data_IF_934249890259
#
_entry.id   IF_934249890259
#
_cell.length_a   1.000
_cell.length_b   1.000
_cell.length_c   1.000
_cell.angle_alpha   90.00
_cell.angle_beta   90.00
_cell.angle_gamma   90.00
#
_symmetry.space_group_name_H-M   'P 1'
#
loop_
_entity.id
_entity.type
_entity.pdbx_description
1 polymer ?
#
# COMPACT_ATOMS: atom_id res chain seq x y z
N UNK A 1 7.84 3.68 -20.45
CA UNK A 1 7.98 3.73 -18.90
C UNK A 1 9.77 4.14 -18.95
N UNK A 2 9.62 5.85 -18.57
CA UNK A 2 11.01 6.38 -18.37
C UNK A 2 12.08 6.00 -17.46
N UNK A 3 13.18 5.78 -18.13
CA UNK A 3 14.40 4.80 -17.30
C UNK A 3 14.90 6.29 -16.29
N UNK A 4 14.81 7.12 -16.40
CA UNK A 4 15.05 7.65 -14.95
C UNK A 4 14.14 7.18 -13.61
N UNK A 5 13.19 7.01 -13.80
CA UNK A 5 11.88 6.92 -12.91
C UNK A 5 12.47 5.51 -12.23
N UNK A 6 13.08 4.15 -12.97
CA UNK A 6 13.59 2.97 -12.30
C UNK A 6 14.76 3.62 -11.59
N UNK A 7 15.67 4.48 -11.91
CA UNK A 7 16.91 5.12 -11.61
C UNK A 7 16.28 5.51 -10.11
N UNK A 8 15.39 6.14 -9.91
CA UNK A 8 15.37 6.95 -8.72
C UNK A 8 14.40 5.97 -7.76
N UNK A 9 13.71 5.22 -8.11
CA UNK A 9 13.51 4.33 -7.19
C UNK A 9 14.52 3.24 -6.98
N UNK A 10 15.04 2.71 -7.67
CA UNK A 10 16.67 2.12 -7.40
C UNK A 10 17.51 2.92 -6.20
N UNK A 11 17.86 3.97 -6.52
CA UNK A 11 18.25 4.50 -5.50
C UNK A 11 17.96 4.95 -4.52
N UNK A 12 16.70 5.02 -4.59
CA UNK A 12 15.74 5.32 -3.08
C UNK A 12 15.77 4.22 -2.31
N UNK A 13 15.03 3.04 -2.91
CA UNK A 13 15.61 1.74 -2.34
C UNK A 13 16.77 1.52 -1.76
N UNK A 14 17.65 1.98 -2.38
CA UNK A 14 19.37 1.57 -2.23
C UNK A 14 19.76 2.14 -0.78
N UNK A 15 19.48 3.75 -0.91
CA UNK A 15 19.91 4.74 -0.07
C UNK A 15 18.57 3.89 1.37
N UNK A 16 17.67 3.67 1.24
CA UNK A 16 16.91 3.09 2.08
C UNK A 16 17.64 1.67 2.88
N UNK A 17 18.26 1.14 2.22
CA UNK A 17 18.70 -0.23 2.67
C UNK A 17 20.33 0.25 3.18
N UNK A 18 21.37 1.34 2.84
CA UNK A 18 22.76 1.13 3.49
C UNK A 18 22.53 2.77 4.06
N UNK A 19 21.37 3.94 3.76
CA UNK A 19 21.76 4.52 4.81
C UNK A 19 21.79 4.84 6.46
N UNK A 20 21.46 5.34 6.89
CA UNK A 20 21.16 5.08 8.07
C UNK A 20 19.95 5.99 8.15
N UNK A 21 19.21 6.29 9.06
CA UNK A 21 18.52 6.67 9.42
C UNK A 21 18.31 8.50 9.36
N UNK A 22 18.91 8.92 9.64
CA UNK A 22 20.16 9.93 9.50
C UNK A 22 19.70 10.60 8.17
N UNK A 23 20.69 9.75 7.24
CA UNK A 23 21.11 9.68 6.10
C UNK A 23 19.50 10.23 5.19
N UNK A 24 18.94 9.44 5.47
CA UNK A 24 16.69 9.24 4.94
C UNK A 24 16.28 10.69 5.19
N UNK A 25 16.58 11.53 6.33
CA UNK A 25 16.26 12.62 7.07
C UNK A 25 16.71 13.58 6.04
N UNK A 26 18.41 13.67 5.92
CA UNK A 26 18.72 14.78 5.47
C UNK A 26 18.72 14.90 4.10
N UNK A 27 17.94 13.15 3.33
CA UNK A 27 17.45 13.36 1.76
C UNK A 27 15.74 14.30 2.08
N UNK A 28 15.14 14.16 2.77
CA UNK A 28 13.75 14.61 3.14
C UNK A 28 14.31 16.01 3.18
N UNK A 29 15.35 16.31 4.30
CA UNK A 29 15.27 18.10 4.43
C UNK A 29 16.03 18.90 2.71
N UNK A 30 16.90 18.06 2.12
CA UNK A 30 17.57 18.49 0.68
C UNK A 30 16.27 18.51 0.01
N UNK A 31 15.40 17.72 0.02
CA UNK A 31 14.39 17.52 -1.37
C UNK A 31 13.49 18.79 -0.88
N UNK A 32 13.00 19.13 -0.11
CA UNK A 32 12.14 19.90 0.55
C UNK A 32 12.49 21.32 0.33
N UNK A 33 13.78 21.53 0.62
CA UNK A 33 14.79 22.80 0.52
C UNK A 33 14.60 22.84 -0.99
N UNK A 34 15.18 22.22 -1.86
CA UNK A 34 14.76 22.17 -3.18
C UNK A 34 13.91 22.22 -3.76
N UNK A 35 12.47 22.08 -2.82
CA UNK A 35 11.24 22.22 -3.53
C UNK A 35 11.03 20.60 -4.42
N UNK A 36 11.57 19.44 -4.80
CA UNK A 36 11.31 18.31 -5.17
C UNK A 36 10.48 17.54 -4.27
N UNK A 37 10.01 16.61 -5.46
CA UNK A 37 9.10 15.45 -4.47
C UNK A 37 9.89 14.49 -3.40
N UNK A 38 8.84 14.09 -2.59
CA UNK A 38 9.07 13.81 -1.50
C UNK A 38 8.75 12.68 -0.76
N UNK A 39 7.38 13.08 -0.77
CA UNK A 39 6.31 12.07 0.05
C UNK A 39 5.34 11.32 -0.83
N UNK A 40 5.35 10.33 -0.14
CA UNK A 40 4.03 9.34 -0.64
C UNK A 40 2.54 9.98 0.03
N UNK A 41 1.91 9.92 -0.35
CA UNK A 41 0.17 10.25 -0.76
C UNK A 41 -0.92 8.90 -0.79
N UNK A 42 -1.36 8.91 0.50
CA UNK A 42 -2.00 7.60 0.40
C UNK A 42 -3.88 8.10 0.91
N UNK A 43 -4.73 7.54 -0.56
CA UNK A 43 -5.90 7.96 0.03
C UNK A 43 -7.22 6.65 -0.04
N UNK A 44 -7.78 6.99 1.15
CA UNK A 44 -9.09 5.79 0.69
C UNK A 44 -10.28 6.89 0.56
N UNK A 45 -10.71 6.89 -0.87
CA UNK A 45 -11.98 7.32 -1.26
C UNK A 45 -13.72 7.31 -1.00
N UNK A 46 -12.97 5.71 0.04
CA UNK A 46 -14.12 5.44 0.99
C UNK A 46 -13.83 4.86 2.12
N UNK A 47 -14.51 5.14 3.56
CA UNK A 47 -14.23 3.92 4.34
C UNK A 47 -15.39 2.65 4.62
N UNK A 48 -15.48 2.19 3.38
CA UNK A 48 -16.02 0.88 3.39
C UNK A 48 -15.84 0.08 2.37
N UNK A 49 -16.20 -1.50 2.47
CA UNK A 49 -15.96 -2.49 1.67
C UNK A 49 -16.92 -3.30 1.49
N UNK A 50 -16.88 -4.16 -0.21
CA UNK A 50 -17.89 -4.69 -0.47
C UNK A 50 -17.38 -6.18 0.24
N UNK A 51 -16.30 -6.87 0.78
CA UNK A 51 -15.68 -7.82 1.15
C UNK A 51 -15.96 -7.99 2.51
N UNK A 52 -15.96 -9.66 3.15
CA UNK A 52 -15.07 -9.55 4.88
C UNK A 52 -14.78 -10.26 4.90
N UNK A 53 -13.14 -10.32 4.43
CA UNK A 53 -12.21 -10.73 4.59
C UNK A 53 -11.82 -11.23 5.94
N UNK A 54 -11.52 -13.04 6.21
CA UNK A 54 -11.52 -13.22 7.51
C UNK A 54 -10.50 -12.61 8.46
N UNK A 55 -9.16 -12.35 7.90
CA UNK A 55 -8.00 -11.46 8.08
C UNK A 55 -8.20 -9.95 8.31
N UNK A 56 -9.13 -9.44 7.43
CA UNK A 56 -9.56 -7.91 7.70
C UNK A 56 -10.47 -7.21 8.86
N UNK A 57 -10.24 -6.29 9.08
CA UNK A 57 -10.73 -5.41 10.17
C UNK A 57 -12.89 -5.23 10.16
N UNK A 58 -13.02 -5.35 8.41
CA UNK A 58 -13.74 -4.93 8.00
C UNK A 58 -15.01 -6.98 7.93
N UNK A 59 -14.31 -7.53 8.77
CA UNK A 59 -14.79 -8.73 9.09
C UNK A 59 -15.51 -8.06 10.45
N UNK A 60 -14.64 -7.85 11.40
CA UNK A 60 -15.43 -6.87 12.67
C UNK A 60 -16.83 -6.05 13.06
N UNK A 61 -17.93 -6.35 13.16
CA UNK A 61 -19.28 -5.65 12.72
C UNK A 61 -18.97 -4.34 13.55
N UNK A 62 -18.48 -4.28 14.84
CA UNK A 62 -18.50 -3.14 15.50
C UNK A 62 -17.32 -1.96 15.30
N UNK A 63 -16.46 -2.32 14.32
CA UNK A 63 -15.27 -1.68 14.23
C UNK A 63 -15.56 -1.07 13.05
N UNK A 64 -15.97 -1.99 12.00
CA UNK A 64 -16.74 -1.41 10.94
C UNK A 64 -17.89 -0.72 10.58
N UNK A 65 -18.94 -0.45 12.05
CA UNK A 65 -19.66 0.70 12.73
C UNK A 65 -19.38 1.85 12.39
N UNK A 66 -17.68 1.67 12.86
CA UNK A 66 -16.84 3.46 13.05
C UNK A 66 -16.74 3.74 11.64
N UNK A 67 -16.19 3.07 10.82
CA UNK A 67 -16.24 3.53 9.22
C UNK A 67 -16.70 3.99 8.77
N UNK A 68 -16.52 5.43 8.50
CA UNK A 68 -17.65 6.33 7.65
C UNK A 68 -17.58 7.23 6.57
N UNK A 69 -18.48 7.67 5.72
CA UNK A 69 -17.89 8.92 4.70
C UNK A 69 -17.01 8.18 3.08
N UNK A 70 -17.58 8.91 2.22
CA UNK A 70 -16.71 9.31 1.04
C UNK A 70 -16.31 10.39 0.61
N UNK A 71 -14.89 10.62 0.10
CA UNK A 71 -14.25 11.79 -0.38
C UNK A 71 -15.62 12.22 -1.76
N UNK A 72 -15.90 13.41 -2.03
CA UNK A 72 -16.27 14.37 -3.24
C UNK A 72 -15.16 14.21 -3.84
N UNK A 73 -15.67 14.36 -5.60
CA UNK A 73 -14.40 14.78 -6.23
C UNK A 73 -13.85 15.95 -6.18
N UNK A 74 -14.85 17.50 -5.87
CA UNK A 74 -14.53 18.55 -4.82
C UNK A 74 -13.40 17.98 -4.55
N UNK A 75 -13.21 17.84 -2.87
CA UNK A 75 -12.45 17.20 -2.05
C UNK A 75 -10.67 16.76 -2.62
N UNK A 76 -11.10 15.95 -3.98
CA UNK A 76 -9.77 15.34 -4.32
C UNK A 76 -9.45 16.81 -5.58
N UNK A 77 -9.91 17.41 -5.91
CA UNK A 77 -9.69 18.60 -6.94
C UNK A 77 -9.19 19.65 -5.44
N UNK A 78 -9.71 19.68 -4.43
CA UNK A 78 -9.35 20.75 -3.20
C UNK A 78 -7.89 19.88 -2.83
N UNK A 79 -7.69 18.56 -2.67
CA UNK A 79 -6.31 17.96 -1.60
C UNK A 79 -4.88 18.20 -2.97
N UNK A 80 -5.58 17.82 -3.94
CA UNK A 80 -4.69 17.94 -5.50
C UNK A 80 -3.53 18.42 -5.33
N UNK A 81 -4.06 20.02 -5.06
CA UNK A 81 -2.75 20.79 -5.37
C UNK A 81 -1.89 21.45 -4.41
N UNK A 82 -2.47 20.67 -2.97
CA UNK A 82 -2.08 20.85 -1.81
C UNK A 82 -0.28 19.77 -1.65
N UNK A 83 -0.93 18.52 -2.18
CA UNK A 83 -0.06 17.52 -1.62
C UNK A 83 0.97 17.25 -3.33
N UNK A 84 -0.02 16.53 -4.48
CA UNK A 84 0.43 15.86 -5.22
C UNK A 84 1.64 16.64 -6.22
N UNK A 85 1.68 17.82 -5.92
CA UNK A 85 3.36 18.49 -6.60
C UNK A 85 4.54 17.95 -5.67
N UNK A 86 4.45 17.34 -4.80
CA UNK A 86 5.57 16.97 -4.14
C UNK A 86 5.07 15.58 -3.87
N UNK A 87 4.45 14.76 -4.35
CA UNK A 87 3.95 13.34 -4.49
C UNK A 87 5.37 12.70 -4.85
N UNK A 88 6.05 11.78 -4.78
CA UNK A 88 6.73 10.62 -5.38
C UNK A 88 5.85 9.55 -6.25
N UNK A 89 4.93 9.57 -4.87
CA UNK A 89 3.77 8.62 -4.99
C UNK A 89 2.02 8.41 -4.89
N UNK A 90 1.65 8.42 -5.16
CA UNK A 90 -0.30 8.33 -5.01
C UNK A 90 -0.57 7.04 -5.08
N UNK A 91 -0.86 6.09 -4.05
CA UNK A 91 -2.00 5.17 -3.77
C UNK A 91 -3.12 5.59 -3.39
N UNK A 92 -4.19 4.76 -4.28
CA UNK A 92 -5.53 4.88 -4.03
C UNK A 92 -6.14 3.83 -3.54
N UNK A 93 -6.99 3.40 -2.44
CA UNK A 93 -7.08 2.42 -1.64
C UNK A 93 -5.75 1.75 -0.79
N UNK A 94 -6.28 2.02 0.53
CA UNK A 94 -5.10 1.68 1.78
C UNK A 94 -5.75 0.70 2.62
N UNK A 95 -6.85 0.82 2.56
CA UNK A 95 -7.38 -0.04 4.05
C UNK A 95 -8.88 0.04 3.52
N UNK A 96 -9.76 0.14 2.58
CA UNK A 96 -10.92 0.09 2.14
C UNK A 96 -10.93 0.08 0.85
N UNK A 97 -12.29 -0.46 0.13
CA UNK A 97 -12.44 -0.76 -1.13
C UNK A 97 -12.61 0.49 -2.57
N UNK A 98 -11.66 1.38 -3.19
CA UNK A 98 -11.95 2.06 -3.46
C UNK A 98 -13.21 1.77 -4.76
N UNK A 99 -13.30 0.65 -5.66
CA UNK A 99 -14.05 0.61 -6.25
C UNK A 99 -15.81 0.55 -6.59
N UNK A 100 -15.80 0.78 -5.01
CA UNK A 100 -17.32 1.63 -4.80
C UNK A 100 -17.30 2.68 -4.61
N UNK A 101 -16.44 3.54 -5.47
CA UNK A 101 -16.46 5.32 -5.24
C UNK A 101 -15.56 5.07 -7.00
N UNK A 102 -15.94 4.33 -8.20
CA UNK A 102 -15.59 4.62 -8.83
C UNK A 102 -14.92 6.00 -9.81
N UNK A 103 -15.81 6.94 -9.53
CA UNK A 103 -15.62 8.28 -10.55
C UNK A 103 -14.64 8.76 -9.82
N UNK A 104 -14.80 9.08 -8.19
CA UNK A 104 -13.91 9.64 -6.96
C UNK A 104 -12.42 8.77 -7.77
N UNK A 105 -12.75 7.58 -7.73
CA UNK A 105 -11.12 7.21 -7.59
C UNK A 105 -10.13 6.94 -9.08
N UNK A 106 -11.09 7.17 -10.54
CA UNK A 106 -11.06 7.76 -11.91
C UNK A 106 -10.43 9.21 -11.52
N UNK A 107 -11.39 10.06 -10.88
CA UNK A 107 -10.88 11.71 -10.89
C UNK A 107 -9.09 11.57 -9.66
N UNK A 108 -9.18 10.70 -8.47
CA UNK A 108 -7.88 10.78 -8.22
C UNK A 108 -6.86 10.50 -9.14
N UNK A 109 -6.69 9.50 -10.23
CA UNK A 109 -6.04 8.94 -10.81
C UNK A 109 -5.22 10.38 -12.11
N UNK A 110 -6.78 11.12 -12.47
CA UNK A 110 -6.59 11.98 -13.55
C UNK A 110 -5.96 13.03 -12.88
N UNK A 111 -6.39 13.56 -11.55
CA UNK A 111 -5.15 14.95 -10.99
C UNK A 111 -3.93 13.98 -10.64
N UNK A 112 -3.83 12.76 -9.69
CA UNK A 112 -2.40 12.45 -10.07
C UNK A 112 -1.34 12.61 -11.11
N UNK A 113 -2.01 12.54 -12.86
CA UNK A 113 -1.47 12.51 -13.75
C UNK A 113 -1.22 13.69 -14.76
N UNK A 114 -2.45 14.83 -13.80
CA UNK A 114 -2.11 16.03 -14.06
C UNK A 114 -0.88 16.88 -13.51
N UNK A 115 -0.39 16.19 -12.12
CA UNK A 115 0.09 17.01 -11.29
C UNK A 115 1.16 16.01 -11.39
N UNK A 116 1.73 15.29 -12.34
CA UNK A 116 2.81 14.80 -12.89
C UNK A 116 3.38 13.86 -11.41
N UNK A 117 2.57 12.71 -10.94
CA UNK A 117 2.87 11.93 -9.93
C UNK A 117 3.51 11.01 -10.94
N UNK A 118 4.61 10.81 -10.54
CA UNK A 118 5.69 9.65 -11.23
C UNK A 118 4.97 8.26 -10.97
N UNK A 119 4.41 8.34 -9.87
CA UNK A 119 3.85 6.57 -9.71
C UNK A 119 2.46 6.91 -9.28
N UNK A 120 1.41 6.20 -9.47
CA UNK A 120 -0.02 6.05 -9.40
C UNK A 120 -0.68 4.75 -9.38
N UNK A 121 -0.90 4.32 -8.53
CA UNK A 121 -1.39 2.93 -7.94
C UNK A 121 -2.97 2.63 -7.34
N UNK A 122 -3.53 1.95 -7.64
CA UNK A 122 -5.26 1.21 -6.77
C UNK A 122 -4.43 0.34 -6.39
N UNK A 123 -5.30 -0.30 -5.76
CA UNK A 123 -5.13 -1.49 -4.60
C UNK A 123 -6.52 -1.70 -4.86
N UNK A 124 -6.74 -2.87 -5.23
CA UNK A 124 -8.59 -3.69 -4.83
C UNK A 124 -8.36 -4.95 -4.43
N UNK A 125 -9.73 -5.41 -4.40
CA UNK A 125 -9.95 -6.66 -4.23
C UNK A 125 -10.22 -6.97 -5.70
N UNK A 126 -10.89 -6.62 -6.69
CA UNK A 126 -11.28 -6.88 -8.05
C UNK A 126 -12.54 -7.15 -7.77
N UNK A 127 -13.33 -7.71 -7.22
CA UNK A 127 -14.51 -8.13 -7.08
C UNK A 127 -15.81 -6.85 -7.91
N UNK A 128 -15.59 -6.08 -7.65
CA UNK A 128 -16.67 -4.66 -7.76
C UNK A 128 -15.60 -3.90 -8.96
N UNK A 129 -14.39 -4.04 -9.69
CA UNK A 129 -13.82 -3.60 -11.16
C UNK A 129 -14.75 -4.13 -11.92
N UNK A 130 -15.59 -3.25 -13.38
CA UNK A 130 -15.87 -3.33 -14.45
C UNK A 130 -14.67 -3.29 -15.66
N UNK A 131 -15.03 -3.76 -16.50
CA UNK A 131 -14.02 -3.92 -17.44
C UNK A 131 -13.69 -1.99 -18.09
N UNK A 132 -15.18 -1.64 -18.29
CA UNK A 132 -14.97 -0.17 -18.29
C UNK A 132 -14.33 0.59 -17.36
N UNK A 133 -14.10 0.68 -16.05
CA UNK A 133 -13.68 1.12 -15.36
C UNK A 133 -12.49 0.81 -15.17
N UNK A 134 -12.01 -0.30 -15.53
CA UNK A 134 -10.16 -0.83 -15.39
C UNK A 134 -10.07 0.23 -17.07
N UNK A 135 -10.67 0.45 -17.73
CA UNK A 135 -10.05 0.64 -18.88
C UNK A 135 -10.08 2.49 -19.23
N UNK A 136 -11.22 3.11 -18.36
CA UNK A 136 -10.58 4.31 -18.11
C UNK A 136 -9.42 4.65 -17.33
N UNK A 137 -9.66 3.99 -16.37
CA UNK A 137 -8.14 4.22 -15.29
C UNK A 137 -7.08 3.99 -15.74
N UNK A 138 -7.05 3.35 -16.91
CA UNK A 138 -5.11 2.72 -17.52
C UNK A 138 -4.98 4.05 -18.81
N UNK A 139 -6.43 4.30 -19.11
CA UNK A 139 -6.46 5.44 -20.25
C UNK A 139 -5.85 6.74 -19.07
N UNK A 140 -6.38 7.37 -18.05
CA UNK A 140 -6.46 8.01 -17.34
C UNK A 140 -4.54 8.20 -17.01
N UNK A 141 -3.98 6.83 -17.04
CA UNK A 141 -2.44 6.80 -16.91
C UNK A 141 -2.33 6.11 -15.55
N UNK A 142 -3.30 5.09 -15.07
CA UNK A 142 -2.86 4.10 -13.61
C UNK A 142 -1.36 3.53 -13.84
N UNK A 143 -0.71 3.81 -13.35
CA UNK A 143 0.99 3.07 -13.46
C UNK A 143 0.90 1.53 -12.89
N UNK A 144 0.19 1.11 -11.42
CA UNK A 144 0.32 0.28 -11.29
C UNK A 144 -1.08 -0.41 -10.68
N UNK A 145 -1.63 -1.66 -10.95
CA UNK A 145 -2.78 -1.73 -10.61
C UNK A 145 -2.48 -3.26 -9.09
N UNK A 146 -2.66 -3.37 -7.89
CA UNK A 146 -2.45 -4.13 -7.44
C UNK A 146 -3.35 -5.00 -6.90
N UNK A 147 -3.93 -6.20 -7.31
CA UNK A 147 -4.77 -7.35 -6.02
C UNK A 147 -4.51 -7.92 -5.69
N UNK A 148 -5.96 -8.27 -4.29
CA UNK A 148 -5.44 -8.54 -3.61
C UNK A 148 -5.99 -10.47 -3.68
N UNK A 149 -5.32 -11.34 -3.03
CA UNK A 149 -5.59 -12.69 -3.10
C UNK A 149 -5.05 -13.53 -2.10
N UNK A 150 -5.73 -14.03 -1.72
CA UNK A 150 -5.66 -14.32 -0.40
C UNK A 150 -6.13 -16.24 -0.42
N UNK A 151 -6.35 -17.10 -1.64
CA UNK A 151 -6.39 -18.39 -2.32
C UNK A 151 -5.76 -18.55 -3.16
N UNK A 152 -5.37 -19.86 -3.96
CA UNK A 152 -5.53 -20.04 -5.42
C UNK A 152 -5.65 -20.78 -5.77
N UNK A 153 -7.21 -20.99 -4.98
CA UNK A 153 -8.33 -22.45 -5.95
C UNK A 153 -9.44 -21.34 -5.13
N UNK A 154 -10.50 -21.53 -6.33
CA UNK A 154 -12.38 -21.16 -5.30
C UNK A 154 -12.51 -21.22 -4.22
N UNK A 155 -12.16 -22.59 -3.52
CA UNK A 155 -13.01 -22.89 -2.59
C UNK A 155 -11.93 -21.77 -1.40
N UNK A 156 -10.49 -21.56 -1.24
CA UNK A 156 -9.97 -21.41 -0.64
C UNK A 156 -10.07 -19.71 -0.56
N UNK A 157 -10.04 -19.15 -1.44
CA UNK A 157 -10.03 -17.46 -2.28
C UNK A 157 -11.68 -17.26 -1.49
N UNK A 158 -12.87 -17.59 -1.58
CA UNK A 158 -13.94 -17.19 -1.63
C UNK A 158 -14.18 -17.85 -0.04
N UNK A 159 -13.81 -18.59 0.69
CA UNK A 159 -13.84 -18.78 1.89
C UNK A 159 -12.35 -17.92 2.80
N UNK A 160 -11.64 -17.74 2.45
CA UNK A 160 -10.90 -16.33 3.07
C UNK A 160 -11.46 -14.35 2.90
N UNK A 161 -11.83 -14.61 1.55
CA UNK A 161 -11.87 -13.51 1.09
C UNK A 161 -13.81 -13.16 1.27
N UNK A 162 -14.32 -13.39 2.35
CA UNK A 162 -16.16 -13.86 2.34
C UNK A 162 -16.35 -12.77 1.53
N UNK A 163 -17.32 -12.94 0.57
CA UNK A 163 -18.48 -11.90 -0.41
C UNK A 163 -17.90 -12.15 -1.84
N UNK A 164 -16.07 -12.33 -1.39
CA UNK A 164 -16.31 -12.41 -3.30
C UNK A 164 -16.33 -13.89 -3.90
N UNK A 165 -15.93 -13.17 -5.68
CA UNK A 165 -16.35 -14.64 -6.64
C UNK A 165 -14.78 -14.61 -7.38
N UNK A 166 -14.35 -15.69 -7.05
CA UNK A 166 -13.74 -16.76 -7.85
C UNK A 166 -13.37 -15.91 -9.32
N UNK A 167 -14.81 -16.24 -10.17
CA UNK A 167 -14.92 -16.03 -10.94
C UNK A 167 -14.67 -14.68 -11.89
N UNK A 168 -15.15 -13.45 -10.75
CA UNK A 168 -14.81 -11.75 -11.00
C UNK A 168 -13.50 -11.68 -11.32
N UNK A 169 -12.49 -12.42 -10.26
CA UNK A 169 -11.00 -12.39 -10.27
C UNK A 169 -10.78 -13.07 -11.31
N UNK A 170 -10.29 -14.25 -12.09
CA UNK A 170 -10.15 -14.88 -13.05
C UNK A 170 -10.24 -13.68 -14.34
N UNK A 171 -11.84 -13.50 -14.45
CA UNK A 171 -12.33 -12.28 -15.64
C UNK A 171 -11.30 -11.19 -15.57
N UNK A 172 -11.05 -10.36 -14.04
CA UNK A 172 -10.25 -9.56 -14.56
C UNK A 172 -8.86 -9.57 -14.90
N UNK A 173 -8.08 -10.65 -14.50
CA UNK A 173 -7.09 -11.32 -15.15
C UNK A 173 -6.63 -11.42 -16.63
N UNK A 174 -8.39 -12.06 -17.17
CA UNK A 174 -8.37 -11.73 -18.57
C UNK A 174 -8.81 -10.83 -19.63
N UNK A 175 -9.21 -9.53 -18.74
CA UNK A 175 -9.15 -8.28 -19.40
C UNK A 175 -7.84 -7.70 -19.38
N UNK A 176 -7.09 -7.99 -18.13
CA UNK A 176 -5.52 -7.13 -17.92
C UNK A 176 -4.33 -8.01 -19.15
N UNK A 177 -4.73 -9.48 -19.61
CA UNK A 177 -4.03 -10.25 -20.39
C UNK A 177 -4.76 -9.49 -22.10
N UNK A 178 -5.22 -9.21 -22.21
CA UNK A 178 -5.51 -8.18 -23.43
C UNK A 178 -5.58 -7.32 -23.73
N UNK A 179 -5.22 -6.66 -22.86
CA UNK A 179 -5.27 -4.76 -22.84
C UNK A 179 -3.60 -4.55 -23.52
N UNK A 180 -3.30 -3.56 -24.22
CA UNK A 180 -2.57 -3.20 -24.82
C UNK A 180 -1.25 -2.68 -24.44
N UNK A 181 -1.45 -2.37 -23.68
CA UNK A 181 -0.53 -1.02 -22.32
C UNK A 181 -1.20 -1.58 -20.76
N UNK A 182 -1.23 -2.76 -20.30
CA UNK A 182 -1.86 -3.00 -18.84
C UNK A 182 -0.83 -1.96 -17.88
N UNK A 183 -1.47 -1.78 -17.17
CA UNK A 183 -0.34 -1.19 -15.61
C UNK A 183 0.41 -2.37 -15.50
N UNK A 184 1.37 -2.36 -14.31
CA UNK A 184 2.11 -3.33 -13.81
C UNK A 184 1.24 -3.86 -12.66
N UNK A 185 0.62 -4.98 -12.96
CA UNK A 185 -0.27 -5.59 -12.24
C UNK A 185 0.79 -6.22 -11.42
N UNK A 186 0.46 -6.02 -9.80
CA UNK A 186 1.00 -6.64 -8.79
C UNK A 186 -0.52 -7.45 -7.98
N UNK A 187 0.35 -8.46 -7.33
CA UNK A 187 -0.45 -9.30 -6.08
C UNK A 187 -0.17 -9.37 -4.80
N UNK A 188 -0.57 -9.03 -3.86
CA UNK A 188 -0.75 -9.53 -2.36
C UNK A 188 -1.43 -10.75 -1.99
N UNK A 189 -0.50 -11.22 -1.74
CA UNK A 189 -0.73 -12.72 -0.98
C UNK A 189 -0.38 -12.26 0.56
N UNK A 190 -1.74 -12.54 1.18
CA UNK A 190 -1.64 -12.71 2.33
C UNK A 190 -1.92 -14.01 3.11
N UNK A 191 -0.30 -14.29 3.44
CA UNK A 191 -0.06 -15.73 3.81
C UNK A 191 -0.40 -16.07 5.35
N UNK A 192 -1.16 -17.03 5.47
CA UNK A 192 -2.04 -17.85 7.00
C UNK A 192 -1.69 -19.25 6.96
N UNK A 193 -2.20 -19.57 8.15
CA UNK A 193 -2.40 -21.05 8.45
C UNK A 193 -3.29 -21.95 7.02
N UNK A 194 -3.88 -20.91 6.80
CA UNK A 194 -5.20 -21.45 5.99
C UNK A 194 -5.17 -21.54 4.14
N UNK A 195 -4.25 -20.99 3.84
CA UNK A 195 -3.59 -20.99 2.13
C UNK A 195 -2.52 -21.01 2.34
N UNK A 196 -1.16 -21.59 2.93
CA UNK A 196 -0.10 -21.45 3.54
C UNK A 196 0.25 -22.74 1.76
N UNK A 197 -0.07 -23.93 2.28
CA UNK A 197 0.07 -24.52 1.48
C UNK A 197 -0.64 -24.96 0.29
N UNK A 198 -1.15 -24.03 -0.35
CA UNK A 198 -2.20 -23.34 -1.74
C UNK A 198 -0.86 -22.44 -2.45
N UNK A 199 -0.13 -21.66 -1.44
CA UNK A 199 0.94 -20.84 -2.01
C UNK A 199 1.63 -21.14 -3.10
N UNK A 200 2.12 -22.94 -3.10
CA UNK A 200 2.99 -23.95 -3.92
C UNK A 200 2.23 -23.18 -5.66
N UNK A 201 0.62 -23.44 -5.65
CA UNK A 201 0.03 -23.25 -6.83
C UNK A 201 0.43 -22.01 -7.65
N UNK A 202 0.81 -20.79 -6.53
CA UNK A 202 0.51 -19.26 -7.30
C UNK A 202 1.24 -18.98 -8.34
N UNK A 203 2.47 -20.05 -8.61
CA UNK A 203 3.35 -20.01 -10.11
C UNK A 203 2.36 -19.85 -10.84
N UNK A 204 1.96 -21.31 -11.02
CA UNK A 204 1.19 -22.37 -12.02
C UNK A 204 -0.29 -21.31 -12.04
N UNK A 205 -0.76 -20.58 -11.51
CA UNK A 205 -2.04 -19.97 -11.92
C UNK A 205 -2.14 -18.37 -12.44
N UNK A 206 -0.56 -18.18 -12.59
CA UNK A 206 -0.58 -16.32 -12.55
C UNK A 206 0.38 -16.45 -14.22
N UNK A 207 0.89 -17.55 -14.22
CA UNK A 207 1.63 -17.94 -15.58
C UNK A 207 1.62 -17.27 -16.70
N UNK A 208 0.37 -17.24 -17.01
CA UNK A 208 -0.35 -16.62 -18.16
C UNK A 208 -0.49 -15.07 -18.23
N UNK A 209 -0.46 -14.86 -17.04
CA UNK A 209 -1.27 -12.99 -17.23
C UNK A 209 -0.28 -12.48 -16.56
N UNK A 210 -0.18 -11.33 -17.17
CA UNK A 210 1.17 -10.06 -17.03
C UNK A 210 1.31 -9.22 -15.56
N UNK A 211 1.50 -10.60 -15.01
CA UNK A 211 1.83 -10.09 -13.40
C UNK A 211 3.58 -10.08 -13.00
N UNK A 212 3.46 -8.99 -12.59
CA UNK A 212 4.95 -8.46 -12.72
C UNK A 212 5.79 -8.26 -11.04
N UNK A 213 4.70 -8.27 -10.65
CA UNK A 213 5.18 -8.50 -8.93
C UNK A 213 4.32 -9.29 -8.18
N UNK A 214 4.77 -9.96 -7.33
CA UNK A 214 3.77 -10.67 -5.84
C UNK A 214 4.72 -10.40 -4.51
N UNK A 215 3.81 -9.58 -3.89
CA UNK A 215 3.87 -9.27 -2.67
C UNK A 215 3.39 -10.67 -1.57
N UNK A 216 4.32 -11.18 -0.86
CA UNK A 216 3.98 -12.33 -0.31
C UNK A 216 4.25 -12.07 1.35
N UNK A 217 3.31 -11.77 1.98
CA UNK A 217 3.00 -11.20 3.61
C UNK A 217 2.57 -11.97 4.39
N UNK A 218 3.19 -12.33 5.91
CA UNK A 218 2.50 -12.64 6.91
C UNK A 218 0.88 -12.26 7.22
N UNK A 219 0.25 -12.84 7.80
CA UNK A 219 -1.16 -12.05 7.75
C UNK A 219 -0.90 -11.49 9.25
N UNK A 220 -1.43 -10.36 9.96
CA UNK A 220 -1.34 -8.75 10.60
C UNK A 220 -2.30 -9.54 11.56
N UNK A 221 -1.79 -9.04 13.42
CA UNK A 221 -3.28 -9.45 14.40
C UNK A 221 -4.09 -7.57 14.05
N UNK A 222 -5.14 -7.72 13.10
CA UNK A 222 -5.68 -6.79 12.87
C UNK A 222 -6.97 -6.25 13.47
N UNK A 223 -7.20 -5.69 14.47
CA UNK A 223 -8.48 -5.60 15.17
C UNK A 223 -8.93 -6.63 16.07
N UNK A 224 -10.51 -7.45 15.59
CA UNK A 224 -10.88 -8.64 16.28
C UNK A 224 -11.38 -9.09 14.86
N UNK A 225 -10.34 -9.61 13.87
CA UNK A 225 -10.21 -10.50 12.94
C UNK A 225 -10.31 -11.72 13.67
N UNK A 226 -10.75 -12.85 13.03
CA UNK A 226 -10.34 -14.18 12.88
C UNK A 226 -8.93 -14.41 13.44
N UNK A 227 -8.12 -13.71 12.92
CA UNK A 227 -6.74 -13.64 12.70
C UNK A 227 -5.69 -13.14 13.66
N UNK A 228 -6.41 -12.83 14.73
CA UNK A 228 -6.16 -12.04 16.09
C UNK A 228 -4.87 -12.41 16.94
N UNK A 229 -5.80 -13.75 17.45
CA UNK A 229 -4.37 -14.81 18.11
C UNK A 229 -3.46 -15.58 16.71
N UNK A 230 -3.23 -15.43 15.63
CA UNK A 230 -2.06 -15.76 14.79
C UNK A 230 -1.24 -16.07 15.13
N UNK A 231 -0.65 -17.32 15.19
CA UNK A 231 0.41 -18.02 15.91
C UNK A 231 1.22 -17.99 14.07
N UNK A 232 2.54 -17.21 14.13
CA UNK A 232 3.59 -17.37 12.89
C UNK A 232 4.17 -18.69 12.91
N UNK A 233 4.44 -19.54 13.83
CA UNK A 233 5.41 -20.81 14.23
C UNK A 233 4.96 -21.47 12.81
N UNK A 234 3.80 -22.21 12.43
CA UNK A 234 3.31 -22.85 11.35
C UNK A 234 3.90 -22.36 10.14
N UNK A 235 3.79 -20.63 9.67
CA UNK A 235 4.69 -20.22 8.91
C UNK A 235 5.97 -20.50 8.70
N UNK A 236 6.63 -19.83 9.49
CA UNK A 236 8.32 -20.08 9.90
C UNK A 236 8.70 -21.64 9.57
N UNK A 237 7.99 -22.60 10.39
CA UNK A 237 8.53 -24.02 10.05
C UNK A 237 8.37 -24.52 8.54
N UNK A 238 7.45 -23.54 7.52
CA UNK A 238 7.40 -24.51 6.62
C UNK A 238 7.56 -23.26 5.89
N UNK A 239 8.45 -22.76 5.93
CA UNK A 239 9.06 -21.35 5.47
C UNK A 239 9.85 -22.17 3.85
N UNK A 240 11.02 -22.21 4.32
CA UNK A 240 11.85 -23.02 3.05
C UNK A 240 11.16 -23.69 1.85
N UNK A 241 9.75 -25.18 2.57
CA UNK A 241 9.21 -26.07 1.95
C UNK A 241 8.28 -25.25 1.30
N UNK A 242 7.51 -24.24 1.58
CA UNK A 242 6.57 -23.77 1.04
C UNK A 242 6.91 -21.95 -0.21
N UNK A 243 7.34 -21.57 1.11
CA UNK A 243 7.52 -20.17 0.56
C UNK A 243 8.83 -19.71 0.08
N UNK A 244 9.71 -20.05 -0.17
CA UNK A 244 10.70 -19.86 -0.57
C UNK A 244 11.14 -20.87 -1.66
N UNK A 245 10.69 -21.74 -2.08
CA UNK A 245 10.48 -22.70 -2.84
C UNK A 245 9.55 -21.80 -3.77
N UNK A 246 8.19 -21.39 -3.17
CA UNK A 246 7.42 -20.53 -4.15
C UNK A 246 8.04 -19.50 -4.97
N UNK A 247 9.07 -18.33 -3.86
CA UNK A 247 9.34 -17.49 -3.86
C UNK A 247 10.49 -17.76 -5.56
N UNK A 248 11.36 -18.78 -5.07
CA UNK A 248 12.29 -19.28 -6.51
C UNK A 248 11.35 -19.45 -7.78
N UNK A 249 10.25 -20.20 -7.80
CA UNK A 249 9.61 -20.76 -9.09
C UNK A 249 9.33 -19.30 -9.47
N UNK A 250 8.69 -18.23 -8.81
CA UNK A 250 8.15 -17.13 -9.66
C UNK A 250 9.19 -15.88 -9.99
N UNK A 251 10.48 -16.10 -9.26
CA UNK A 251 11.47 -15.55 -9.85
C UNK A 251 12.43 -15.83 -11.07
N UNK A 252 12.40 -16.99 -11.14
CA UNK A 252 12.56 -18.09 -12.33
C UNK A 252 11.92 -17.85 -13.65
N UNK A 253 10.42 -17.55 -13.35
CA UNK A 253 9.70 -16.48 -14.54
C UNK A 253 9.30 -15.04 -14.85
N UNK A 254 10.51 -14.48 -13.92
CA UNK A 254 10.76 -12.80 -14.35
C UNK A 254 10.23 -12.68 -13.18
N UNK A 255 8.94 -12.53 -12.57
CA UNK A 255 8.38 -12.02 -11.33
C UNK A 255 9.09 -11.72 -10.37
N UNK A 256 8.83 -10.24 -9.99
CA UNK A 256 9.73 -9.67 -8.81
C UNK A 256 8.87 -9.65 -7.46
N UNK A 257 9.65 -10.45 -6.80
CA UNK A 257 9.17 -11.28 -5.19
C UNK A 257 9.47 -10.12 -4.12
N UNK A 258 8.57 -9.47 -3.66
CA UNK A 258 8.32 -9.55 -2.06
C UNK A 258 8.12 -9.89 -1.38
N UNK A 259 8.68 -10.78 -0.03
CA UNK A 259 8.84 -11.48 0.88
C UNK A 259 9.59 -11.45 1.99
N UNK A 260 9.08 -11.15 3.30
CA UNK A 260 10.27 -11.26 3.95
C UNK A 260 10.78 -12.38 4.72
N UNK A 261 11.91 -12.09 4.74
CA UNK A 261 12.41 -13.76 5.62
C UNK A 261 12.32 -14.28 6.19
N UNK A 262 11.96 -15.90 6.67
CA UNK A 262 11.97 -16.46 7.77
C UNK A 262 12.35 -15.65 9.41
N UNK A 263 13.67 -15.31 9.34
CA UNK A 263 14.23 -14.44 10.22
C UNK A 263 13.31 -13.48 11.11
N UNK A 264 12.43 -12.50 9.48
CA UNK A 264 11.91 -11.26 9.73
C UNK A 264 10.02 -11.76 9.94
N UNK A 265 9.91 -12.78 10.20
CA UNK A 265 8.99 -13.35 10.28
C UNK A 265 8.84 -14.35 11.89
N UNK A 266 9.75 -14.88 12.44
CA UNK A 266 9.71 -15.36 13.58
C UNK A 266 9.84 -14.30 14.52
N UNK A 267 10.64 -12.63 14.18
CA UNK A 267 10.48 -11.37 15.32
C UNK A 267 9.78 -11.03 15.66
N UNK A 268 9.16 -10.70 16.92
CA UNK A 268 8.18 -9.87 17.57
C UNK A 268 8.43 -8.33 16.97
N UNK A 269 7.26 -7.80 16.36
CA UNK A 269 7.71 -6.30 15.65
C UNK A 269 8.32 -5.82 16.86
N UNK A 270 9.32 -4.88 16.62
CA UNK A 270 9.84 -3.54 17.65
C UNK A 270 8.99 -3.00 17.51
N UNK A 271 9.33 -1.79 18.04
CA UNK A 271 8.70 -0.28 18.00
C UNK A 271 10.05 0.41 17.09
N UNK A 272 9.35 1.45 16.11
CA UNK A 272 10.33 1.58 15.58
C UNK A 272 11.22 3.03 16.68
N UNK A 273 12.64 2.81 15.61
CA UNK A 273 13.33 3.97 16.12
C UNK A 273 12.69 5.55 16.28
N UNK A 274 12.92 6.14 16.89
CA UNK A 274 12.62 8.12 16.64
C UNK A 274 12.78 8.38 15.76
N UNK A 275 14.06 8.28 14.98
CA UNK A 275 14.66 9.03 13.68
C UNK A 275 13.75 8.27 12.51
N UNK A 276 13.05 6.91 12.82
CA UNK A 276 12.63 5.89 11.57
C UNK A 276 11.02 6.65 11.54
N UNK A 277 10.77 6.58 12.82
CA UNK A 277 9.00 7.58 13.16
C UNK A 277 9.24 8.82 12.48
N UNK A 278 10.14 9.66 12.72
CA UNK A 278 9.80 11.15 12.29
C UNK A 278 10.19 10.93 10.68
N UNK A 279 10.73 9.93 10.00
CA UNK A 279 10.70 9.87 8.65
C UNK A 279 9.51 9.28 8.25
N UNK A 280 8.78 8.42 8.74
CA UNK A 280 7.50 8.09 8.36
C UNK A 280 6.83 8.83 8.66
N UNK A 281 6.51 10.23 9.53
CA UNK A 281 5.43 11.19 9.84
C UNK A 281 6.02 12.36 8.94
N UNK A 282 7.34 12.18 8.16
CA UNK A 282 7.32 13.30 7.28
C UNK A 282 6.98 13.07 5.82
N UNK A 283 6.99 11.65 5.62
CA UNK A 283 6.77 11.54 4.35
C UNK A 283 5.90 10.33 3.48
N UNK A 284 4.76 10.35 4.61
CA UNK A 284 3.72 9.58 4.53
C UNK A 284 2.42 10.16 5.22
N UNK A 285 1.56 10.53 4.13
CA UNK A 285 0.43 11.64 4.04
C UNK A 285 -0.62 10.78 4.26
N UNK A 286 -1.32 10.13 4.93
CA UNK A 286 -2.61 9.51 4.94
C UNK A 286 -4.61 10.58 4.74
N UNK A 287 -4.59 10.17 3.71
CA UNK A 287 -6.32 10.44 3.67
C UNK A 287 -7.24 10.11 3.43
N UNK A 288 -8.27 10.23 4.35
CA UNK A 288 -9.40 9.63 4.17
C UNK A 288 -10.69 10.92 4.35
N UNK A 289 -12.29 10.35 4.00
CA UNK A 289 -13.34 11.14 4.98
C UNK A 289 -13.45 11.24 5.87
N UNK A 290 -12.58 11.03 7.45
CA UNK A 290 -12.67 11.18 8.55
C UNK A 290 -11.29 11.74 8.92
N UNK A 291 -10.49 11.66 7.94
CA UNK A 291 -9.22 12.72 8.19
C UNK A 291 -8.40 13.17 6.51
N UNK A 292 -8.48 14.50 6.41
CA UNK A 292 -7.86 15.00 5.60
C UNK A 292 -6.21 15.62 5.60
N UNK A 293 -5.83 14.95 6.78
CA UNK A 293 -4.27 15.13 7.14
C UNK A 293 -4.05 14.93 8.35
N UNK A 294 -2.35 14.37 8.79
CA UNK A 294 -2.47 14.40 10.32
C UNK A 294 -2.20 15.61 10.92
N UNK A 295 -2.59 15.46 12.38
CA UNK A 295 -2.77 16.15 13.65
C UNK A 295 -3.76 16.93 13.06
N UNK A 296 -5.11 17.30 12.46
CA UNK A 296 -5.89 17.44 12.68
C UNK A 296 -6.03 18.81 11.40
N UNK A 297 -4.87 18.79 10.61
CA UNK A 297 -4.49 19.40 9.50
C UNK A 297 -5.63 19.28 8.77
N UNK A 298 -6.07 19.80 7.84
CA UNK A 298 -7.27 19.95 6.32
C UNK A 298 -6.03 20.10 5.16
N UNK A 299 -5.81 19.42 4.73
CA UNK A 299 -5.34 19.83 3.34
C UNK A 299 -6.37 19.86 1.87
N UNK A 300 -7.02 19.96 2.25
CA UNK A 300 -8.17 20.74 1.00
C UNK A 300 -7.61 22.98 1.16
N UNK A 301 -7.53 23.25 2.26
CA UNK A 301 -7.11 24.40 2.53
C UNK A 301 -5.61 24.72 2.89
N UNK A 302 -5.33 23.73 3.17
CA UNK A 302 -3.30 23.99 3.88
C UNK A 302 -3.02 23.15 3.06
N UNK A 303 -1.74 23.98 1.93
CA UNK A 303 -0.64 23.19 1.45
C UNK A 303 0.29 22.54 2.51
N UNK A 304 0.89 21.55 2.00
CA UNK A 304 2.02 20.75 2.61
C UNK A 304 2.88 21.93 3.03
N UNK A 305 3.24 22.87 2.27
CA UNK A 305 4.63 24.08 2.63
C UNK A 305 4.22 25.07 4.11
N UNK A 306 2.68 25.37 3.54
CA UNK A 306 2.38 25.61 5.06
C UNK A 306 2.32 25.13 6.18
N UNK A 307 1.80 23.81 6.21
CA UNK A 307 1.92 22.62 7.04
C UNK A 307 3.13 21.87 7.99
N UNK A 308 4.22 22.09 6.91
CA UNK A 308 5.62 22.13 7.04
C UNK A 308 6.31 23.30 7.96
N UNK A 309 5.84 24.77 7.46
CA UNK A 309 6.07 25.89 8.40
C UNK A 309 5.47 26.11 9.85
N UNK A 310 4.44 25.33 9.75
CA UNK A 310 3.59 25.61 11.05
C UNK A 310 4.05 24.43 12.14
N UNK A 311 4.80 23.37 11.38
CA UNK A 311 4.81 22.19 12.54
C UNK A 311 6.35 22.11 12.76
N UNK A 312 7.36 23.74 12.29
CA UNK A 312 8.81 23.38 12.33
C UNK A 312 9.02 22.26 11.76
N UNK A 313 9.19 21.75 10.45
CA UNK A 313 9.94 20.63 10.11
C UNK A 313 11.03 20.58 9.48
N UNK A 314 11.78 21.70 9.20
CA UNK A 314 13.28 21.83 8.80
C UNK A 314 13.50 22.07 10.85
N UNK A 315 13.51 22.81 11.42
CA UNK A 315 13.81 22.96 12.63
C UNK A 315 13.98 21.12 13.33
N UNK A 316 12.75 20.78 13.32
CA UNK A 316 12.67 19.40 13.67
C UNK A 316 13.20 18.22 13.24
N UNK A 317 13.72 18.25 11.28
CA UNK A 317 14.88 17.35 10.99
C UNK A 317 16.44 17.78 11.02
N UNK A 318 16.85 19.23 11.42
CA UNK A 318 17.73 19.41 11.72
C UNK A 318 18.45 19.04 13.00
N UNK A 319 17.29 19.02 13.98
CA UNK A 319 17.60 18.77 15.87
C UNK A 319 17.56 17.01 15.55
N UNK A 320 16.81 16.50 14.81
CA UNK A 320 16.81 15.04 14.44
C UNK A 320 18.22 14.36 14.41
N UNK A 321 18.69 14.84 13.01
CA UNK A 321 20.13 14.75 12.35
C UNK A 321 21.09 14.87 12.78
N UNK A 322 21.35 16.34 13.97
CA UNK A 322 22.64 16.27 14.67
C UNK A 322 22.43 16.16 16.06
N UNK A 323 21.65 16.28 16.70
CA UNK A 323 20.97 16.14 18.24
C UNK A 323 20.54 14.59 18.99
N UNK A 324 19.62 14.59 18.09
CA UNK A 324 18.95 13.23 18.73
C UNK A 324 19.53 11.90 18.88
N UNK A 325 19.37 11.28 20.03
CA UNK A 325 19.89 10.06 19.86
C UNK A 325 18.64 9.01 19.16
N UNK A 326 19.00 8.05 18.47
CA UNK A 326 18.28 7.15 17.72
C UNK A 326 17.61 6.16 18.62
N UNK A 327 16.95 6.47 19.66
CA UNK A 327 16.50 5.40 20.91
C UNK A 327 15.36 4.90 19.74
N UNK A 328 14.64 3.99 20.48
CA UNK A 328 13.07 3.20 20.63
C UNK A 328 12.28 4.30 20.65
N UNK A 329 10.93 4.59 19.97
CA UNK A 329 10.21 4.86 19.91
C UNK A 329 9.29 4.65 20.82
N UNK A 330 8.40 5.21 22.36
CA UNK A 330 7.42 4.50 23.14
C UNK A 330 6.59 4.05 21.88
N UNK A 331 5.80 3.19 22.80
CA UNK A 331 4.99 2.48 21.95
C UNK A 331 3.84 3.19 22.65
N UNK A 332 2.92 3.98 21.13
CA UNK A 332 1.85 4.63 21.09
C UNK A 332 0.20 3.19 21.40
N UNK A 333 -0.05 3.40 22.36
CA UNK A 333 -1.06 2.96 22.83
C UNK A 333 -1.89 3.44 22.17
N UNK A 334 -2.48 4.35 21.03
CA UNK A 334 -3.16 4.33 20.24
C UNK A 334 -2.44 4.24 19.06
N UNK A 335 -2.59 2.89 18.23
CA UNK A 335 -2.32 2.53 17.45
C UNK A 335 -3.13 2.81 16.25
N UNK A 336 -3.33 3.86 15.61
CA UNK A 336 -3.48 4.24 14.02
C UNK A 336 -3.05 3.26 13.25
N UNK A 337 -3.96 2.08 13.00
CA UNK A 337 -3.47 0.88 11.96
C UNK A 337 -2.49 1.28 11.14
N UNK A 338 -1.39 1.24 10.95
CA UNK A 338 0.00 1.03 10.04
C UNK A 338 -0.61 -0.12 9.23
N UNK A 339 -1.15 0.51 8.11
CA UNK A 339 -1.24 -0.29 6.75
C UNK A 339 0.34 -0.31 6.22
N UNK A 340 0.70 -1.02 6.67
CA UNK A 340 2.48 -1.13 5.86
C UNK A 340 2.17 -1.93 4.62
N UNK A 341 2.33 -1.01 3.57
CA UNK A 341 2.30 -1.46 1.89
C UNK A 341 3.90 -1.03 1.73
#
# INVERSE_FOLDING_TARGET
>A
MNPLTHATQRLARTLSRKGGDRLKLLSVLGMHLLRRRYIGVFIDPILACNLRCQMCYFSDPEYRATLRGKLTTDDCEAIAPHLFPQALRLQIGCGAEPTLTPETMLRLVQLGKKYHVPWISVITNGNALTEETLQALVTAGLSELTLSLHGTTQATYERLMVGAEWQQFVTLLEWLKVLDNPPAVRLNYTVNRDNLEELSRLPDLIRDYPVRTVQIRPVQKIGESAYKEFDMAPLVAAYDRVIATTVERLCAEGIEVICPSSKKMSQTAKPPRRLAKLFEETTYYYISPQSFGPHGVDFRSVSLRSYARQSCLVGRLLRAIFTQRNTYAERDTHTTKKLNY
#
